data_IF_605819798133
#
_entry.id   IF_605819798133
#
_cell.length_a   1.000
_cell.length_b   1.000
_cell.length_c   1.000
_cell.angle_alpha   90.00
_cell.angle_beta   90.00
_cell.angle_gamma   90.00
#
_symmetry.space_group_name_H-M   'P 1'
#
loop_
_entity.id
_entity.type
_entity.pdbx_description
1 polymer ?
#
# COMPACT_ATOMS: atom_id res chain seq x y z
N UNK A 1 -14.00 3.99 4.54
CA UNK A 1 -12.68 3.57 5.24
C UNK A 1 -11.26 3.93 4.28
N UNK A 2 -11.18 3.52 3.06
CA UNK A 2 -9.73 4.65 2.04
C UNK A 2 -10.02 6.35 1.84
N UNK A 3 -11.15 7.03 2.31
CA UNK A 3 -11.50 8.12 1.99
C UNK A 3 -10.91 8.48 3.59
N UNK A 4 -11.18 8.11 4.41
CA UNK A 4 -10.43 8.83 5.54
C UNK A 4 -8.62 8.60 5.58
N UNK A 5 -8.39 7.77 5.28
CA UNK A 5 -6.93 7.26 5.03
C UNK A 5 -5.99 8.28 3.90
N UNK A 6 -7.01 8.45 2.83
CA UNK A 6 -6.49 9.89 1.97
C UNK A 6 -6.09 11.33 2.65
N UNK A 7 -6.97 11.72 3.44
CA UNK A 7 -6.76 12.84 4.32
C UNK A 7 -6.29 12.72 5.17
N UNK A 8 -5.60 11.48 5.69
CA UNK A 8 -4.29 11.25 6.86
C UNK A 8 -3.06 11.10 6.31
N UNK A 9 -2.86 10.81 5.15
CA UNK A 9 -1.88 10.65 4.22
C UNK A 9 -1.34 9.84 4.90
N UNK A 10 -1.21 8.53 5.32
CA UNK A 10 -0.28 7.55 6.39
C UNK A 10 1.01 7.28 5.53
N UNK A 11 2.04 7.21 6.14
CA UNK A 11 3.24 6.63 5.49
C UNK A 11 3.20 5.54 4.38
N UNK A 12 2.20 4.57 5.10
CA UNK A 12 1.81 2.93 4.63
C UNK A 12 0.40 3.00 4.23
N UNK A 13 -0.54 2.47 3.55
CA UNK A 13 -1.69 2.44 3.14
C UNK A 13 -1.64 0.77 2.52
N UNK A 14 -1.98 -0.11 3.14
CA UNK A 14 -2.19 -1.47 2.73
C UNK A 14 -3.70 -1.96 2.18
N UNK A 15 -4.29 -2.79 1.14
CA UNK A 15 -5.43 -3.50 1.68
C UNK A 15 -5.59 -4.94 0.74
N UNK A 16 -6.02 -6.03 1.68
CA UNK A 16 -6.43 -7.23 2.07
C UNK A 16 -7.04 -7.48 0.29
N UNK A 17 -7.14 -8.41 -0.44
CA UNK A 17 -7.68 -8.95 -0.79
C UNK A 17 -6.98 -9.28 -2.37
N UNK A 18 -7.48 -10.27 -3.53
CA UNK A 18 -7.05 -10.57 -4.48
C UNK A 18 -6.74 -9.66 -5.61
N UNK A 19 -5.85 -9.83 -6.66
CA UNK A 19 -5.63 -8.73 -7.46
C UNK A 19 -6.77 -8.18 -8.27
N UNK A 20 -7.63 -9.15 -8.18
CA UNK A 20 -9.14 -9.13 -9.21
C UNK A 20 -10.06 -8.01 -8.09
N UNK A 21 -9.96 -8.09 -6.65
CA UNK A 21 -10.75 -7.41 -5.71
C UNK A 21 -9.77 -5.77 -6.26
N UNK A 22 -8.70 -5.73 -5.84
CA UNK A 22 -7.90 -4.82 -5.91
C UNK A 22 -8.17 -3.85 -7.37
N UNK A 23 -8.50 -4.65 -8.71
CA UNK A 23 -8.75 -3.88 -9.55
C UNK A 23 -10.42 -3.31 -9.75
N UNK A 24 -11.04 -4.16 -8.97
CA UNK A 24 -12.94 -3.85 -8.80
C UNK A 24 -12.50 -2.44 -7.73
N UNK A 25 -11.79 -2.62 -6.75
CA UNK A 25 -11.45 -1.53 -5.69
C UNK A 25 -10.84 0.17 -6.37
N UNK A 26 -10.24 -0.34 -7.72
CA UNK A 26 -9.58 1.28 -8.24
C UNK A 26 -10.50 1.45 -9.01
N UNK A 27 -11.16 0.92 -9.95
CA UNK A 27 -12.56 1.55 -10.29
C UNK A 27 -13.70 2.12 -9.79
N UNK A 28 -13.98 1.68 -8.38
CA UNK A 28 -14.69 2.33 -7.59
C UNK A 28 -14.19 3.67 -7.08
N UNK A 29 -12.97 3.72 -6.57
CA UNK A 29 -12.04 4.45 -6.38
C UNK A 29 -11.92 5.80 -7.43
N UNK A 30 -11.74 5.39 -8.38
CA UNK A 30 -11.27 6.05 -9.19
C UNK A 30 -12.89 6.85 -9.64
N UNK A 31 -13.93 6.01 -10.24
CA UNK A 31 -15.22 6.65 -9.85
C UNK A 31 -15.70 7.80 -8.89
N UNK A 32 -14.87 7.66 -7.34
CA UNK A 32 -15.46 8.74 -6.37
C UNK A 32 -14.17 9.49 -6.57
N UNK A 33 -13.41 10.10 -7.72
CA UNK A 33 -12.64 10.75 -7.87
C UNK A 33 -11.20 10.78 -6.97
N UNK A 34 -10.91 9.85 -7.14
CA UNK A 34 -9.45 9.49 -6.63
C UNK A 34 -8.50 9.53 -7.78
N UNK A 35 -7.60 9.98 -7.79
CA UNK A 35 -6.43 10.02 -9.12
C UNK A 35 -5.42 8.89 -9.12
N UNK A 36 -5.18 9.14 -10.24
CA UNK A 36 -3.86 7.68 -10.29
C UNK A 36 -2.84 7.64 -9.45
N UNK A 37 -2.38 8.58 -8.49
CA UNK A 37 -1.09 8.96 -7.80
C UNK A 37 -1.55 8.66 -6.42
N UNK A 38 -2.98 8.76 -6.33
CA UNK A 38 -3.42 8.55 -5.01
C UNK A 38 -3.58 7.30 -5.00
N UNK A 39 -4.35 6.22 -5.90
CA UNK A 39 -4.26 5.05 -5.84
C UNK A 39 -3.17 4.45 -6.15
N UNK A 40 -1.65 4.79 -6.43
CA UNK A 40 -0.63 4.28 -6.29
C UNK A 40 -0.27 4.12 -5.19
N UNK A 41 -0.75 4.32 -4.23
CA UNK A 41 0.07 4.43 -2.95
C UNK A 41 -0.38 3.32 -2.29
N UNK A 42 -1.69 2.96 -3.00
CA UNK A 42 -2.60 1.44 -2.05
C UNK A 42 -1.72 0.07 -2.39
N UNK A 43 -0.80 -0.22 -1.71
CA UNK A 43 -0.20 -1.78 -1.96
C UNK A 43 -1.55 -2.85 -1.59
N UNK A 44 -1.52 -3.71 -2.76
CA UNK A 44 -2.52 -4.75 -3.18
C UNK A 44 -2.38 -5.48 -3.59
N UNK A 45 -2.33 -6.82 -3.37
CA UNK A 45 -2.71 -7.50 -2.59
C UNK A 45 -1.57 -7.08 -0.91
N UNK A 46 -1.98 -6.90 0.36
CA UNK A 46 -0.60 -6.56 0.99
C UNK A 46 0.16 -7.40 1.41
N UNK A 47 1.09 -7.69 1.94
CA UNK A 47 2.27 -8.18 2.34
C UNK A 47 3.17 -9.12 0.73
N UNK A 48 4.04 -9.06 1.81
CA UNK A 48 5.60 -9.78 0.27
C UNK A 48 4.95 -11.08 -0.03
N UNK A 49 4.63 -12.01 0.69
CA UNK A 49 4.62 -13.60 0.96
C UNK A 49 3.71 -13.93 -0.31
N UNK A 50 3.56 -14.98 -1.68
CA UNK A 50 2.78 -15.45 -2.20
C UNK A 50 2.19 -16.17 -1.57
N UNK A 51 0.57 -16.02 -1.65
CA UNK A 51 -0.18 -17.26 -0.83
C UNK A 51 -0.02 -17.48 0.55
N UNK A 52 0.12 -16.08 1.15
CA UNK A 52 -0.36 -16.65 2.62
C UNK A 52 -1.73 -17.11 2.69
N UNK A 53 -1.57 -19.16 3.27
CA UNK A 53 -2.85 -19.42 3.22
C UNK A 53 -3.14 -19.54 4.74
N UNK A 54 -2.65 -18.73 5.58
CA UNK A 54 -3.28 -18.57 7.26
C UNK A 54 -2.37 -17.39 7.74
N UNK A 55 -3.24 -16.73 8.36
CA UNK A 55 -3.34 -15.58 9.13
C UNK A 55 -2.07 -14.94 10.07
N UNK A 56 -1.19 -16.27 10.17
CA UNK A 56 0.26 -16.32 10.79
C UNK A 56 1.58 -15.68 10.03
N UNK A 57 1.44 -15.97 8.45
CA UNK A 57 1.81 -16.09 7.48
C UNK A 57 1.69 -14.94 7.17
N UNK A 58 0.62 -14.63 7.15
CA UNK A 58 -0.35 -13.25 6.17
C UNK A 58 0.39 -11.99 7.36
N UNK A 59 0.31 -12.26 8.65
CA UNK A 59 0.96 -10.96 9.40
C UNK A 59 1.95 -10.81 9.04
N UNK A 60 3.04 -11.77 9.23
CA UNK A 60 4.19 -11.87 9.10
C UNK A 60 4.67 -10.79 7.55
N UNK A 61 3.95 -11.59 6.76
CA UNK A 61 3.94 -10.81 5.07
C UNK A 61 3.70 -9.31 5.10
N UNK A 62 2.60 -8.74 6.03
CA UNK A 62 2.24 -7.32 6.16
C UNK A 62 3.08 -6.45 6.62
N UNK A 63 4.03 -7.30 8.14
CA UNK A 63 4.49 -6.62 9.03
C UNK A 63 6.44 -6.20 8.10
N UNK A 64 6.39 -7.42 7.41
CA UNK A 64 7.44 -7.17 6.52
C UNK A 64 7.87 -6.16 5.53
N UNK A 65 6.59 -5.69 4.67
CA UNK A 65 6.13 -4.86 3.41
C UNK A 65 6.33 -3.61 4.28
N UNK A 66 5.71 -3.85 5.66
CA UNK A 66 5.56 -2.24 6.27
C UNK A 66 6.96 -1.84 6.83
N UNK A 67 7.65 -2.40 7.52
CA UNK A 67 9.09 -2.52 7.66
C UNK A 67 9.76 -2.00 6.63
N UNK A 68 10.13 -2.89 5.30
CA UNK A 68 10.61 -2.25 3.70
C UNK A 68 10.11 -1.08 3.21
N UNK A 69 8.64 -0.86 3.35
CA UNK A 69 8.22 0.90 3.56
C UNK A 69 9.38 1.51 4.00
N UNK A 70 9.24 1.85 5.20
CA UNK A 70 9.57 2.25 6.31
C UNK A 70 11.03 2.80 5.84
N UNK A 71 11.94 1.41 5.65
CA UNK A 71 13.67 1.87 5.58
C UNK A 71 13.93 2.64 4.41
N UNK A 72 13.28 2.53 2.97
CA UNK A 72 13.08 3.15 2.26
C UNK A 72 13.00 4.15 1.95
N UNK A 73 12.18 5.02 2.65
CA UNK A 73 11.70 6.19 3.05
C UNK A 73 12.89 6.84 3.78
N UNK A 74 13.88 6.46 4.71
CA UNK A 74 14.94 6.35 5.54
C UNK A 74 15.95 6.72 4.23
N UNK A 75 16.20 6.35 3.58
CA UNK A 75 17.40 5.79 2.15
C UNK A 75 17.33 6.82 1.54
N UNK A 76 16.16 7.41 0.74
CA UNK A 76 15.84 8.49 -0.17
C UNK A 76 15.56 10.12 0.92
N UNK A 77 15.61 9.97 2.16
CA UNK A 77 15.92 11.45 2.52
C UNK A 77 17.29 11.27 3.08
N UNK A 78 18.43 10.70 3.00
CA UNK A 78 19.67 10.89 2.78
C UNK A 78 20.37 10.89 1.73
N UNK A 79 19.45 10.86 0.30
CA UNK A 79 20.36 11.47 -0.73
C UNK A 79 20.13 13.16 -0.81
N UNK A 80 21.47 14.09 -1.21
CA UNK A 80 21.73 14.92 -1.52
C UNK A 80 20.55 15.68 -2.64
N UNK A 81 20.06 16.93 -1.84
CA UNK A 81 18.99 17.38 -3.52
C UNK A 81 19.97 17.36 -5.04
N UNK A 82 19.72 16.72 -5.65
CA UNK A 82 20.08 16.68 -7.51
C UNK A 82 19.99 18.13 -7.64
N UNK A 83 21.10 18.59 -8.02
CA UNK A 83 21.52 19.90 -8.73
C UNK A 83 20.85 20.02 -9.97
#
# INVERSE_FOLDING_TARGET
MLQAAREAKPFYLGALGSYRTHTLRLQKLHELGWSREETTQIRAPVGIFPKARDAHTLALSVLAEVASVRLHQEEDSCLPPSS
#
